data_IF_194817593973
#
_entry.id   IF_194817593973
#
_cell.length_a   1.000
_cell.length_b   1.000
_cell.length_c   1.000
_cell.angle_alpha   90.00
_cell.angle_beta   90.00
_cell.angle_gamma   90.00
#
_symmetry.space_group_name_H-M   'P 1'
#
loop_
_entity.id
_entity.type
_entity.pdbx_description
1 polymer ?
#
# COMPACT_ATOMS: atom_id res chain seq x y z
N UNK A 1 6.14 3.64 33.47
CA UNK A 1 6.86 2.92 31.87
C UNK A 1 7.23 4.25 30.84
N UNK A 2 8.44 4.18 30.81
CA UNK A 2 9.29 4.79 29.98
C UNK A 2 8.75 4.07 28.25
N UNK A 3 8.25 5.13 27.54
CA UNK A 3 8.35 4.35 26.14
C UNK A 3 9.88 4.17 25.62
N UNK A 4 9.88 2.88 24.62
CA UNK A 4 11.09 3.10 24.15
C UNK A 4 11.17 4.04 22.73
N UNK A 5 12.45 4.47 22.90
CA UNK A 5 12.31 5.71 22.30
C UNK A 5 12.76 5.10 20.51
N UNK A 6 12.41 5.52 19.68
CA UNK A 6 12.08 5.54 18.16
C UNK A 6 13.30 5.48 17.47
N UNK A 7 14.49 6.38 18.56
CA UNK A 7 15.86 6.96 17.93
C UNK A 7 15.82 8.31 17.43
N UNK A 8 16.89 9.05 17.39
CA UNK A 8 16.88 10.42 17.41
C UNK A 8 16.39 10.72 15.85
N UNK A 9 16.75 10.15 14.93
CA UNK A 9 16.05 10.94 13.47
C UNK A 9 14.63 10.82 13.53
N UNK A 10 13.99 9.95 14.56
CA UNK A 10 12.47 9.73 14.52
C UNK A 10 12.01 11.11 15.62
N UNK A 11 12.77 11.26 16.83
CA UNK A 11 12.53 12.62 17.17
C UNK A 11 12.43 13.71 16.56
N UNK A 12 13.37 14.29 16.00
CA UNK A 12 13.84 15.29 14.58
C UNK A 12 12.58 15.26 13.93
N UNK A 13 12.30 14.11 13.37
CA UNK A 13 11.13 14.09 12.40
C UNK A 13 9.59 14.92 13.22
N UNK A 14 9.37 14.26 14.46
CA UNK A 14 8.37 14.41 15.28
C UNK A 14 8.44 16.30 15.28
N UNK A 15 9.58 16.61 15.91
CA UNK A 15 9.68 17.86 16.02
C UNK A 15 9.41 19.14 15.17
N UNK A 16 10.06 18.47 13.80
CA UNK A 16 9.62 19.03 12.66
C UNK A 16 8.33 19.16 12.12
N UNK A 17 7.86 17.89 12.57
CA UNK A 17 6.10 17.50 12.32
C UNK A 17 5.52 19.06 12.97
N UNK A 18 5.77 19.04 13.97
CA UNK A 18 5.05 19.57 14.96
C UNK A 18 5.52 21.34 14.25
N UNK A 19 6.34 21.76 14.77
CA UNK A 19 7.19 22.96 14.42
C UNK A 19 6.65 23.77 13.05
N UNK A 20 6.77 22.62 12.02
CA UNK A 20 6.82 23.08 10.33
C UNK A 20 5.38 23.03 9.76
N UNK A 21 4.49 21.88 9.90
CA UNK A 21 3.38 21.13 9.63
C UNK A 21 2.43 21.44 10.46
N UNK A 22 2.30 22.00 11.57
CA UNK A 22 1.29 22.17 12.57
C UNK A 22 0.72 20.55 12.44
N UNK A 23 1.49 19.70 12.86
CA UNK A 23 0.87 18.20 13.36
C UNK A 23 0.76 18.73 14.48
N UNK A 24 -0.42 18.16 15.25
CA UNK A 24 -0.30 17.78 16.51
C UNK A 24 -0.31 16.27 17.11
N UNK A 25 0.34 16.07 18.40
CA UNK A 25 0.02 14.63 18.95
C UNK A 25 -0.15 14.71 20.44
N UNK A 26 -1.35 14.30 20.52
CA UNK A 26 -1.14 14.27 21.97
C UNK A 26 -1.52 12.83 22.89
N UNK A 27 -1.10 12.09 23.95
CA UNK A 27 -1.04 10.97 24.24
C UNK A 27 -0.97 9.81 23.51
N UNK A 28 0.41 9.94 22.84
CA UNK A 28 0.68 8.92 21.68
C UNK A 28 2.60 9.06 21.11
N UNK A 29 3.17 7.98 21.26
CA UNK A 29 4.87 8.40 20.25
C UNK A 29 4.33 7.34 19.44
N UNK A 30 5.58 7.35 18.72
CA UNK A 30 6.22 5.94 17.90
C UNK A 30 7.24 5.39 18.68
N UNK A 31 6.82 4.24 18.30
CA UNK A 31 7.89 2.89 19.07
C UNK A 31 8.14 1.91 18.25
N UNK A 32 9.14 1.15 18.56
CA UNK A 32 9.53 0.02 18.25
C UNK A 32 9.01 -1.34 18.36
N UNK A 33 8.31 -2.02 17.84
CA UNK A 33 7.31 -3.34 18.37
C UNK A 33 8.31 -4.84 17.73
N UNK A 34 8.86 -5.49 18.55
CA UNK A 34 9.66 -6.57 18.27
C UNK A 34 8.54 -7.39 17.23
N UNK A 35 9.28 -7.90 15.88
CA UNK A 35 8.74 -8.45 15.29
C UNK A 35 7.51 -7.86 13.98
N UNK A 36 7.23 -6.42 14.38
CA UNK A 36 5.97 -5.86 13.98
C UNK A 36 6.65 -4.13 12.95
N UNK A 37 7.64 -4.15 13.70
CA UNK A 37 8.64 -2.99 12.73
C UNK A 37 7.92 -1.59 13.66
N UNK A 38 8.15 -0.22 13.45
CA UNK A 38 7.95 0.33 14.11
C UNK A 38 5.91 1.10 14.02
N UNK A 39 5.62 1.27 15.44
CA UNK A 39 4.57 1.52 15.47
C UNK A 39 4.07 2.88 16.40
N UNK A 40 3.08 2.94 16.80
CA UNK A 40 2.36 4.10 17.84
C UNK A 40 1.91 3.51 19.14
N UNK A 41 2.59 4.13 20.38
CA UNK A 41 2.37 3.46 21.42
C UNK A 41 1.80 4.83 22.30
N UNK A 42 0.74 4.32 23.24
CA UNK A 42 0.08 5.66 24.07
C UNK A 42 1.49 5.52 25.00
N UNK A 43 1.13 6.83 25.55
CA UNK A 43 1.75 7.50 26.73
C UNK A 43 1.14 7.69 28.00
N UNK A 44 -0.40 7.73 27.88
CA UNK A 44 -0.98 7.86 28.78
C UNK A 44 -1.93 7.02 28.42
N UNK A 45 -2.92 6.49 29.81
CA UNK A 45 -4.54 6.07 28.88
C UNK A 45 -5.72 7.19 28.12
N UNK A 46 -5.64 6.24 27.44
CA UNK A 46 -6.71 6.89 26.04
C UNK A 46 -8.01 6.56 26.32
N UNK A 47 -9.34 7.55 26.29
CA UNK A 47 -10.33 7.16 26.20
C UNK A 47 -11.02 6.66 24.47
N UNK A 48 -12.08 6.34 24.23
CA UNK A 48 -12.71 6.65 23.24
C UNK A 48 -13.07 8.18 22.66
N UNK A 49 -13.22 8.34 21.07
CA UNK A 49 -13.17 9.46 20.58
C UNK A 49 -12.33 10.46 21.54
N UNK A 50 -10.59 10.21 21.69
CA UNK A 50 -9.47 10.97 22.48
C UNK A 50 -9.29 11.36 21.00
N UNK A 51 -8.65 13.04 20.45
CA UNK A 51 -7.65 12.97 19.45
C UNK A 51 -6.59 13.05 19.52
N UNK A 52 -5.80 11.87 18.61
CA UNK A 52 -4.65 11.45 19.06
C UNK A 52 -3.53 12.53 18.68
N UNK A 53 -3.92 12.24 16.97
CA UNK A 53 -3.04 12.99 15.89
C UNK A 53 -3.98 13.99 14.85
N UNK A 54 -3.70 15.17 14.58
CA UNK A 54 -3.86 16.47 13.66
C UNK A 54 -2.91 16.38 12.89
N UNK A 55 -3.46 15.90 11.71
CA UNK A 55 -2.50 15.90 10.26
C UNK A 55 -2.95 17.18 9.34
N UNK A 56 -2.32 18.26 9.51
CA UNK A 56 -2.91 19.58 8.25
C UNK A 56 -3.24 19.05 6.95
N UNK A 57 -4.01 19.12 6.10
CA UNK A 57 -3.90 18.65 4.31
C UNK A 57 -2.79 19.18 3.72
N UNK A 58 -2.31 20.11 3.93
CA UNK A 58 -1.47 20.81 3.49
C UNK A 58 -0.06 19.87 3.37
N UNK A 59 -0.02 19.21 4.77
CA UNK A 59 1.23 18.56 5.10
C UNK A 59 1.06 17.16 4.30
N UNK A 60 0.22 16.49 3.85
CA UNK A 60 -0.25 15.52 2.85
C UNK A 60 0.73 15.39 1.56
N UNK A 61 1.08 14.45 1.35
CA UNK A 61 2.32 14.21 -0.14
C UNK A 61 0.80 13.81 -0.95
N UNK A 62 0.70 14.30 -1.96
CA UNK A 62 -0.04 14.06 -3.01
C UNK A 62 -0.11 14.25 -4.21
N UNK A 63 -0.89 13.87 -5.36
CA UNK A 63 -0.29 14.56 -6.76
C UNK A 63 -0.88 16.16 -7.10
N UNK A 64 -1.11 16.41 -6.02
CA UNK A 64 -1.56 18.03 -6.03
C UNK A 64 -0.74 18.98 -5.21
N UNK A 65 0.22 18.81 -4.67
CA UNK A 65 1.55 19.24 -3.76
C UNK A 65 2.27 19.60 -4.95
N UNK A 66 3.02 21.34 -4.69
CA UNK A 66 3.31 21.83 -5.53
C UNK A 66 4.93 21.08 -5.92
N UNK A 67 5.01 20.50 -5.09
CA UNK A 67 6.27 20.27 -5.73
C UNK A 67 6.15 18.84 -6.74
N UNK A 68 5.14 17.98 -6.51
CA UNK A 68 4.71 16.77 -7.04
C UNK A 68 4.50 17.09 -8.43
N UNK A 69 3.87 18.89 -8.71
CA UNK A 69 3.35 19.17 -9.28
C UNK A 69 5.18 19.48 -10.75
N UNK A 70 5.95 20.50 -10.23
CA UNK A 70 7.36 20.57 -10.55
C UNK A 70 7.66 20.00 -10.92
N UNK A 71 7.69 18.80 -10.69
CA UNK A 71 8.67 17.37 -10.88
C UNK A 71 7.97 16.67 -12.80
N UNK A 72 6.86 17.42 -13.08
CA UNK A 72 6.20 17.35 -14.45
C UNK A 72 6.04 16.01 -14.71
N UNK A 73 5.85 15.03 -14.24
CA UNK A 73 5.69 13.56 -14.18
C UNK A 73 4.30 13.46 -14.99
N UNK A 74 4.09 12.22 -15.99
CA UNK A 74 3.08 12.02 -16.98
C UNK A 74 1.95 12.11 -16.28
N UNK A 75 0.67 12.77 -16.70
CA UNK A 75 -0.54 12.75 -15.93
C UNK A 75 -1.07 11.66 -16.40
N UNK A 76 -1.21 10.77 -17.50
CA UNK A 76 -1.69 9.80 -18.18
C UNK A 76 -1.37 8.37 -16.66
N UNK A 77 -0.33 8.69 -15.76
CA UNK A 77 0.41 7.69 -15.12
C UNK A 77 -0.81 7.79 -14.07
N UNK A 78 -0.76 6.67 -13.55
CA UNK A 78 -1.47 6.41 -12.11
C UNK A 78 -0.83 7.11 -11.27
N UNK A 79 -2.06 7.71 -10.07
CA UNK A 79 -1.45 8.30 -9.30
C UNK A 79 -0.55 7.53 -8.05
N UNK A 80 -0.83 6.21 -7.86
CA UNK A 80 0.14 5.62 -6.93
C UNK A 80 1.81 5.50 -7.96
N UNK A 81 1.33 4.99 -9.31
CA UNK A 81 2.96 5.04 -10.12
C UNK A 81 3.57 7.22 -10.08
N UNK A 82 2.79 7.65 -9.77
CA UNK A 82 3.37 9.57 -9.80
C UNK A 82 3.86 9.66 -8.92
N UNK A 83 3.44 9.39 -7.72
CA UNK A 83 3.73 9.41 -6.35
C UNK A 83 4.86 8.86 -6.07
N UNK A 84 5.11 7.71 -6.29
CA UNK A 84 6.40 6.47 -6.12
C UNK A 84 7.56 6.99 -6.96
N UNK A 85 7.15 7.59 -8.49
CA UNK A 85 8.10 8.02 -9.38
C UNK A 85 8.76 9.58 -8.74
N UNK A 86 7.78 10.25 -8.54
CA UNK A 86 8.28 11.58 -7.31
C UNK A 86 9.14 11.53 -6.39
N UNK A 87 8.99 10.43 -5.30
CA UNK A 87 9.49 10.02 -4.31
C UNK A 87 10.92 9.47 -4.46
N UNK A 88 11.14 8.42 -5.51
CA UNK A 88 12.52 7.96 -5.74
C UNK A 88 13.14 9.26 -6.61
N UNK A 89 12.33 9.84 -7.40
CA UNK A 89 13.41 10.99 -7.88
C UNK A 89 14.05 12.13 -6.61
N UNK A 90 13.29 12.34 -5.60
CA UNK A 90 13.55 13.11 -4.57
C UNK A 90 14.42 12.14 -3.14
N UNK A 91 14.87 11.16 -3.48
CA UNK A 91 15.27 10.17 -2.55
C UNK A 91 16.66 10.56 -2.80
N UNK A 92 17.84 10.89 -1.89
CA UNK A 92 19.23 11.34 -1.68
C UNK A 92 19.63 12.78 -1.95
N UNK A 93 18.41 13.46 -2.75
CA UNK A 93 18.92 14.86 -2.84
C UNK A 93 18.64 16.09 -1.68
N UNK A 94 19.86 16.65 -1.89
CA UNK A 94 20.13 17.68 -0.99
C UNK A 94 18.50 18.96 -0.59
N UNK A 95 18.10 19.40 -1.81
CA UNK A 95 17.27 20.45 -1.79
C UNK A 95 15.92 19.33 -1.72
N UNK A 96 15.64 18.47 -1.70
CA UNK A 96 14.47 17.24 -1.43
C UNK A 96 13.45 18.07 -0.12
N UNK A 97 12.60 18.30 -0.62
CA UNK A 97 11.34 18.56 0.66
C UNK A 97 11.24 17.99 1.61
N UNK A 98 11.10 16.40 0.96
CA UNK A 98 11.07 15.89 2.54
C UNK A 98 12.25 15.59 3.32
N UNK A 99 13.83 16.01 3.08
CA UNK A 99 14.73 15.40 3.38
C UNK A 99 14.69 15.25 5.02
N UNK A 100 14.00 16.08 6.14
CA UNK A 100 13.71 15.30 7.09
C UNK A 100 13.03 14.11 7.42
N UNK A 101 11.90 13.91 6.67
CA UNK A 101 11.30 12.81 6.62
C UNK A 101 11.88 11.42 6.14
N UNK A 102 12.83 11.69 5.25
CA UNK A 102 13.84 10.19 4.34
C UNK A 102 14.24 9.52 5.53
N UNK A 103 14.78 9.96 6.55
CA UNK A 103 15.38 8.84 7.40
C UNK A 103 14.94 7.90 8.54
N UNK A 104 13.66 8.62 8.31
CA UNK A 104 12.26 7.83 9.17
C UNK A 104 11.66 6.96 8.22
N UNK A 105 11.79 6.52 7.04
CA UNK A 105 11.23 5.45 6.23
C UNK A 105 11.85 4.59 6.09
N UNK A 106 10.74 3.12 6.07
CA UNK A 106 11.46 2.21 5.84
C UNK A 106 12.42 1.77 5.00
N UNK A 107 13.69 1.11 5.90
CA UNK A 107 14.85 0.75 5.01
C UNK A 107 14.74 -0.99 4.13
N UNK A 108 15.10 -0.73 2.70
CA UNK A 108 14.81 -1.45 1.90
C UNK A 108 14.72 -2.71 2.49
N UNK A 109 15.98 -3.48 3.48
CA UNK A 109 15.85 -4.61 4.20
C UNK A 109 14.73 -4.79 4.65
N UNK A 110 13.93 -4.06 5.26
CA UNK A 110 12.23 -4.04 6.25
C UNK A 110 11.42 -4.60 4.62
N UNK A 111 11.20 -3.90 3.56
CA UNK A 111 10.35 -4.05 2.62
C UNK A 111 10.55 -5.93 2.14
N UNK A 112 12.15 -5.88 2.10
CA UNK A 112 12.23 -7.33 1.09
C UNK A 112 12.07 -8.39 2.50
N UNK A 113 12.04 -8.09 3.86
CA UNK A 113 11.41 -8.84 4.52
C UNK A 113 10.10 -9.24 4.73
N UNK A 114 9.27 -8.35 4.51
CA UNK A 114 7.63 -8.52 4.71
C UNK A 114 6.68 -8.22 3.38
N UNK A 115 7.37 -8.14 2.26
CA UNK A 115 6.79 -7.87 1.02
C UNK A 115 6.33 -9.04 0.35
N UNK A 116 5.16 -9.68 -0.31
CA UNK A 116 4.48 -10.47 -0.74
C UNK A 116 5.37 -11.15 -1.95
N UNK A 117 5.84 -10.23 -2.77
CA UNK A 117 6.22 -10.25 -3.98
C UNK A 117 7.97 -10.73 -3.60
N UNK A 118 8.64 -10.82 -2.36
CA UNK A 118 9.95 -11.48 -2.12
C UNK A 118 9.96 -12.48 -0.84
N UNK A 119 8.96 -12.89 -0.74
CA UNK A 119 8.36 -14.57 -0.17
C UNK A 119 9.12 -15.26 -0.57
N UNK A 120 9.94 -16.68 0.03
CA UNK A 120 10.41 -17.61 -0.55
C UNK A 120 9.03 -18.32 -1.75
N UNK A 121 9.11 -19.51 -2.57
CA UNK A 121 8.72 -20.02 -2.76
C UNK A 121 7.35 -21.02 -1.74
N UNK A 122 8.28 -21.45 -1.07
CA UNK A 122 7.17 -22.37 0.12
C UNK A 122 6.28 -21.33 0.91
N UNK A 123 6.72 -19.93 1.02
CA UNK A 123 5.65 -19.23 1.66
C UNK A 123 4.57 -18.98 0.61
N UNK A 124 4.86 -18.77 -1.00
CA UNK A 124 4.26 -18.07 -1.67
C UNK A 124 2.63 -19.52 -1.76
N UNK A 125 3.59 -20.82 -1.83
CA UNK A 125 2.97 -21.85 -1.87
C UNK A 125 1.57 -22.40 -0.96
N UNK A 126 1.73 -21.13 0.20
CA UNK A 126 0.49 -21.51 0.98
C UNK A 126 -0.53 -19.58 1.18
N UNK A 127 0.01 -19.25 -0.10
CA UNK A 127 -1.65 -18.72 -0.36
C UNK A 127 -2.47 -18.94 -0.89
N UNK A 128 -3.90 -18.49 -1.08
CA UNK A 128 -5.19 -18.84 -1.64
C UNK A 128 -4.50 -18.78 -3.06
N UNK A 129 -5.35 -19.97 -3.89
CA UNK A 129 -5.29 -19.93 -5.39
C UNK A 129 -5.52 -18.73 -6.64
N UNK A 130 -6.29 -17.97 -5.76
CA UNK A 130 -6.16 -16.58 -6.52
C UNK A 130 -5.38 -15.41 -6.35
N UNK A 131 -4.67 -15.31 -5.02
CA UNK A 131 -3.13 -14.96 -4.77
C UNK A 131 -2.23 -15.54 -5.24
N UNK A 132 -1.89 -16.70 -5.69
CA UNK A 132 -0.61 -17.49 -6.36
C UNK A 132 -0.86 -16.82 -7.64
N UNK A 133 -2.27 -16.84 -8.51
CA UNK A 133 -2.30 -16.53 -10.15
C UNK A 133 -1.15 -15.06 -10.24
N UNK A 134 -1.13 -14.11 -9.27
CA UNK A 134 -0.88 -13.02 -9.10
C UNK A 134 0.64 -12.43 -8.87
N UNK A 135 1.36 -13.39 -7.85
CA UNK A 135 2.43 -13.16 -7.56
C UNK A 135 3.76 -13.47 -8.21
N UNK A 136 2.82 -14.35 -9.22
CA UNK A 136 3.90 -14.99 -10.44
C UNK A 136 3.81 -14.15 -11.38
N UNK A 137 2.96 -13.24 -11.63
CA UNK A 137 3.13 -12.37 -12.81
C UNK A 137 4.10 -10.89 -13.05
N UNK A 138 5.26 -11.12 -13.34
CA UNK A 138 5.92 -10.23 -13.69
C UNK A 138 5.56 -8.78 -13.93
N UNK A 139 5.65 -7.60 -13.29
CA UNK A 139 5.73 -6.21 -13.03
C UNK A 139 5.89 -5.77 -14.67
N UNK A 140 4.52 -6.26 -15.82
CA UNK A 140 5.09 -5.47 -17.19
C UNK A 140 4.74 -3.73 -16.76
N UNK A 141 5.94 -3.36 -17.05
CA UNK A 141 5.98 -2.44 -17.27
C UNK A 141 5.67 -2.50 -18.78
N UNK A 142 4.74 -1.39 -18.83
CA UNK A 142 3.93 -1.56 -20.33
C UNK A 142 5.43 -0.99 -21.07
N UNK A 143 6.13 -1.43 -21.95
CA UNK A 143 6.90 -0.94 -22.90
C UNK A 143 6.32 -0.49 -24.31
N UNK A 144 4.88 -0.90 -24.39
CA UNK A 144 4.19 -0.41 -25.74
C UNK A 144 2.84 -0.16 -25.39
N UNK A 145 2.59 1.00 -25.60
CA UNK A 145 1.11 2.10 -26.22
C UNK A 145 0.62 1.50 -26.92
N UNK A 146 0.50 -0.03 -27.43
CA UNK A 146 -0.58 -0.68 -28.28
C UNK A 146 -1.15 -1.44 -28.31
N UNK A 147 -1.84 -1.70 -26.74
CA UNK A 147 -2.97 -3.00 -26.50
C UNK A 147 -3.99 -2.70 -26.68
N UNK A 148 -4.98 -3.30 -27.78
CA UNK A 148 -6.54 -2.62 -27.66
C UNK A 148 -7.11 -3.53 -26.64
N UNK A 149 -6.72 -3.69 -25.89
CA UNK A 149 -7.33 -5.29 -24.88
C UNK A 149 -8.48 -4.20 -23.73
N UNK A 150 -8.32 -3.20 -23.59
CA UNK A 150 -9.45 -2.42 -22.72
C UNK A 150 -10.31 -1.64 -23.90
N UNK A 151 -11.01 -2.96 -24.32
CA UNK A 151 -12.80 -2.22 -24.88
C UNK A 151 -13.50 -3.72 -24.56
N UNK A 152 -14.38 -3.68 -24.00
CA UNK A 152 -16.01 -4.35 -24.01
C UNK A 152 -16.26 -5.23 -23.11
N UNK A 153 -16.47 -5.71 -22.09
CA UNK A 153 -17.87 -6.85 -22.36
C UNK A 153 -17.61 -8.02 -22.56
N UNK A 154 -17.09 -8.75 -21.72
CA UNK A 154 -17.77 -10.67 -21.20
C UNK A 154 -17.29 -10.95 -20.39
N UNK A 155 -17.57 -11.33 -19.31
CA UNK A 155 -17.24 -12.84 -18.32
C UNK A 155 -18.19 -14.02 -18.75
N UNK A 156 -18.17 -15.38 -18.35
CA UNK A 156 -16.84 -16.13 -18.75
C UNK A 156 -17.15 -16.87 -19.83
N UNK A 157 -16.07 -17.56 -20.37
CA UNK A 157 -16.13 -18.79 -21.22
C UNK A 157 -15.25 -19.46 -20.50
N UNK A 158 -16.24 -21.03 -19.98
CA UNK A 158 -15.42 -22.44 -19.24
C UNK A 158 -15.27 -23.19 -20.53
N UNK A 159 -14.07 -23.96 -20.25
CA UNK A 159 -13.01 -24.96 -20.56
C UNK A 159 -13.69 -25.62 -21.84
N UNK A 160 -13.58 -26.52 -22.96
CA UNK A 160 -14.35 -27.58 -23.53
C UNK A 160 -13.50 -28.82 -23.38
N UNK A 161 -13.89 -29.30 -22.31
CA UNK A 161 -14.00 -30.41 -21.70
C UNK A 161 -14.06 -31.12 -20.44
N UNK A 162 -15.35 -31.07 -19.81
CA UNK A 162 -15.61 -31.86 -19.27
C UNK A 162 -17.56 -32.26 -19.09
N UNK A 163 -17.96 -33.55 -19.43
CA UNK A 163 -19.14 -34.14 -18.25
C UNK A 163 -20.20 -33.64 -19.17
N UNK A 164 -20.65 -34.74 -20.66
CA UNK A 164 -22.15 -34.96 -20.92
C UNK A 164 -21.97 -36.35 -20.12
N UNK A 165 -23.44 -36.29 -19.65
CA UNK A 165 -24.20 -37.44 -18.92
C UNK A 165 -24.43 -37.60 -17.36
N UNK A 166 -24.78 -36.76 -16.60
CA UNK A 166 -25.35 -36.50 -15.53
C UNK A 166 -26.36 -35.47 -14.85
N UNK A 167 -27.12 -34.65 -16.01
CA UNK A 167 -28.40 -33.95 -15.43
C UNK A 167 -29.49 -34.17 -16.59
N UNK A 168 -29.78 -35.84 -16.25
CA UNK A 168 -31.15 -35.84 -16.66
C UNK A 168 -31.66 -36.31 -15.57
N UNK A 169 -32.43 -36.18 -14.17
CA UNK A 169 -32.81 -36.54 -13.12
C UNK A 169 -33.43 -35.32 -12.62
N UNK A 170 -34.47 -35.30 -12.98
CA UNK A 170 -35.63 -34.78 -12.53
C UNK A 170 -36.93 -34.16 -12.60
N UNK A 171 -37.55 -35.31 -12.28
CA UNK A 171 -39.02 -34.94 -12.27
C UNK A 171 -40.43 -34.11 -12.78
N UNK A 172 -40.55 -34.59 -13.54
CA UNK A 172 -42.19 -33.79 -13.65
C UNK A 172 -43.25 -34.66 -13.46
N UNK A 173 -44.11 -34.90 -12.60
CA UNK A 173 -45.46 -35.98 -12.26
C UNK A 173 -46.25 -34.05 -12.22
N UNK A 174 -47.62 -35.23 -12.65
CA UNK A 174 -48.78 -34.30 -12.79
C UNK A 174 -48.73 -34.04 -14.38
N UNK A 175 -50.04 -34.13 -15.08
CA UNK A 175 -51.19 -34.54 -14.66
C UNK A 175 -52.38 -35.44 -15.75
N UNK A 176 -53.19 -36.15 -14.96
CA UNK A 176 -54.18 -36.96 -15.56
C UNK A 176 -55.22 -36.44 -16.77
N UNK A 177 -55.52 -37.66 -17.76
CA UNK A 177 -56.65 -38.21 -18.09
C UNK A 177 -56.58 -39.51 -18.57
#
# INVERSE_FOLDING_TARGET
MEAPSPGPEHERFISWAKDELGVTIDGVTAAKFPGRGLGVVATKPLKQGDLLVTVPAKSLLTTESKHVKDARLPKDATVHARLAAYLTLMDGKKDSPHRIWQPVWPKKEEFEAIMPMNWEERQKELLPAHAKSRSCAPILIPHDLRDPCFSSHSWPVLDPRTHLDQIFSRSSKTSSM
#
